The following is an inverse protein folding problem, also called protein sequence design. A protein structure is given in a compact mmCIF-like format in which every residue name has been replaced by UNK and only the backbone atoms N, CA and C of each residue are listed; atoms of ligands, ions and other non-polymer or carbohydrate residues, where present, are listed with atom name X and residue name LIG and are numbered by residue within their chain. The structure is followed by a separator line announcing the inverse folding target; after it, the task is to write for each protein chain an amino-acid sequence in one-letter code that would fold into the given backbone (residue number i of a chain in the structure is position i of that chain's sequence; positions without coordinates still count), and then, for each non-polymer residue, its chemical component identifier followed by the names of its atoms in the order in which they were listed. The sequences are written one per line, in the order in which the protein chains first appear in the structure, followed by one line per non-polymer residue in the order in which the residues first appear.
data_IF_207544945035
#
_entry.id   IF_207544945035
#
_cell.length_a   1.000
_cell.length_b   1.000
_cell.length_c   1.000
_cell.angle_alpha   90.00
_cell.angle_beta   90.00
_cell.angle_gamma   90.00
#
_symmetry.space_group_name_H-M   'P 1'
#
loop_
_entity.id
_entity.type
_entity.pdbx_description
1 polymer ?
#
# COMPACT_ATOMS: atom_id res chain seq x y z
N UNK A 1 0.73 4.28 1.76
CA UNK A 1 2.19 4.36 2.48
C UNK A 1 3.70 4.57 1.81
N UNK A 2 4.70 4.77 2.71
CA UNK A 2 5.53 5.38 1.98
C UNK A 2 7.04 4.01 2.46
N UNK A 3 7.85 4.16 1.38
CA UNK A 3 9.25 3.46 1.78
C UNK A 3 10.71 3.88 1.75
N UNK A 4 11.04 4.28 2.62
CA UNK A 4 12.38 5.16 2.73
C UNK A 4 13.77 4.59 3.20
N UNK A 5 14.69 4.81 2.79
CA UNK A 5 16.04 4.56 2.34
C UNK A 5 16.96 4.88 3.77
N UNK A 6 17.00 3.66 4.31
CA UNK A 6 17.70 3.12 5.75
C UNK A 6 18.71 4.57 5.73
N UNK A 7 19.51 4.89 5.17
CA UNK A 7 20.64 6.07 5.58
C UNK A 7 20.19 6.88 5.01
N UNK A 8 19.52 7.13 4.00
CA UNK A 8 19.64 9.00 3.84
C UNK A 8 18.21 9.16 4.27
N UNK A 9 16.96 8.28 4.72
CA UNK A 9 16.09 8.77 4.92
C UNK A 9 14.96 9.48 4.11
N UNK A 10 15.11 8.99 2.94
CA UNK A 10 14.53 9.59 1.67
C UNK A 10 13.86 8.27 1.37
N UNK A 11 12.34 9.34 0.75
CA UNK A 11 11.38 8.96 0.08
C UNK A 11 11.67 7.78 -1.31
N UNK A 12 11.95 6.49 -1.26
CA UNK A 12 12.61 5.63 -2.55
C UNK A 12 10.95 4.37 -2.87
N UNK A 13 9.67 4.64 -2.55
CA UNK A 13 8.46 4.19 -3.30
C UNK A 13 7.45 4.89 -2.45
N UNK A 14 6.32 4.41 -2.69
CA UNK A 14 4.28 4.89 -2.00
C UNK A 14 3.96 3.89 -2.68
N UNK A 15 3.00 3.81 -2.37
CA UNK A 15 1.60 2.67 -2.47
C UNK A 15 0.32 3.98 -2.02
N UNK A 16 -0.19 4.45 -2.98
CA UNK A 16 -1.72 5.17 -2.50
C UNK A 16 -2.97 3.95 -3.29
N UNK A 17 -3.52 4.03 -2.49
CA UNK A 17 -5.03 3.31 -2.74
C UNK A 17 -6.63 3.88 -2.02
N UNK A 18 -7.41 3.33 -2.75
CA UNK A 18 -9.16 3.72 -2.52
C UNK A 18 -9.45 2.55 -1.58
N UNK A 19 -10.09 2.54 -0.38
CA UNK A 19 -11.12 1.91 0.32
C UNK A 19 -12.58 2.05 -0.60
N UNK A 20 -13.46 1.36 -1.13
CA UNK A 20 -14.75 1.33 -1.83
C UNK A 20 -15.21 -0.03 -0.81
N UNK A 21 -16.48 0.90 -0.15
CA UNK A 21 -17.49 0.43 0.92
C UNK A 21 -18.99 0.26 -0.23
N UNK A 22 -19.58 -0.73 -0.67
CA UNK A 22 -20.41 -0.46 -1.30
C UNK A 22 -21.25 -1.04 -0.59
N UNK A 23 -22.63 -0.24 0.06
CA UNK A 23 -23.68 -0.57 1.03
C UNK A 23 -24.32 -1.55 0.87
N UNK A 24 -24.44 -2.23 -0.03
CA UNK A 24 -25.28 -3.77 -0.84
C UNK A 24 -24.26 -4.68 -0.77
N UNK A 25 -22.79 -4.37 -1.17
CA UNK A 25 -21.94 -5.63 -0.81
C UNK A 25 -21.56 -5.78 0.30
N UNK A 26 -21.50 -7.36 1.42
CA UNK A 26 -20.77 -7.26 2.74
C UNK A 26 -19.46 -7.92 2.15
N UNK A 27 -18.84 -7.16 0.83
CA UNK A 27 -17.02 -7.07 1.15
C UNK A 27 -16.94 -5.94 0.82
N UNK A 28 -15.62 -5.75 1.65
CA UNK A 28 -15.03 -4.34 1.51
C UNK A 28 -13.63 -4.86 0.38
N UNK A 29 -13.77 -3.53 -0.53
CA UNK A 29 -12.68 -3.76 -1.11
C UNK A 29 -11.82 -2.67 -1.49
N UNK A 30 -10.58 -2.65 -1.80
CA UNK A 30 -9.82 -1.65 -2.23
C UNK A 30 -8.75 -1.34 -3.38
N UNK A 31 -9.41 -0.37 -4.29
CA UNK A 31 -8.18 -0.08 -5.35
C UNK A 31 -6.85 0.28 -5.37
N UNK A 32 -6.07 -0.47 -5.50
CA UNK A 32 -4.95 0.09 -5.80
C UNK A 32 -4.43 1.36 -7.14
N UNK A 33 -4.50 2.71 -6.46
CA UNK A 33 -4.34 3.67 -7.34
C UNK A 33 -3.03 3.77 -8.03
N UNK A 34 -2.04 4.11 -7.24
CA UNK A 34 -0.49 4.29 -7.49
C UNK A 34 0.19 2.85 -6.74
N UNK A 35 1.29 2.81 -7.37
CA UNK A 35 2.54 1.53 -6.76
C UNK A 35 3.90 2.21 -7.73
N UNK A 36 4.98 2.73 -6.93
CA UNK A 36 6.07 3.39 -7.73
C UNK A 36 7.14 3.19 -6.81
N UNK A 37 8.24 2.37 -7.04
CA UNK A 37 9.33 2.45 -6.65
C UNK A 37 10.38 2.67 -7.75
N UNK A 38 11.51 3.78 -6.88
CA UNK A 38 12.82 4.31 -7.89
C UNK A 38 13.19 3.08 -8.47
N UNK A 39 13.69 3.08 -9.46
CA UNK A 39 14.77 1.92 -10.65
C UNK A 39 15.72 1.79 -9.99
N UNK A 40 16.66 2.43 -9.44
CA UNK A 40 17.62 2.06 -8.63
C UNK A 40 17.17 1.26 -6.88
N UNK A 41 16.33 1.31 -6.76
CA UNK A 41 16.00 0.80 -5.55
C UNK A 41 14.96 -1.13 -5.96
N UNK A 42 14.23 -1.01 -6.90
CA UNK A 42 14.09 -1.77 -7.56
C UNK A 42 14.75 -3.37 -7.18
N UNK A 43 13.87 -4.63 -7.69
CA UNK A 43 14.28 -5.76 -7.36
C UNK A 43 15.11 -5.85 -5.71
N UNK A 44 14.45 -5.24 -4.82
CA UNK A 44 14.85 -5.00 -3.34
C UNK A 44 13.64 -5.82 -2.46
N UNK A 45 12.41 -6.11 -2.89
CA UNK A 45 11.25 -7.14 -2.30
C UNK A 45 10.52 -5.51 -1.74
N UNK A 46 10.76 -4.48 -1.87
CA UNK A 46 10.22 -2.72 -1.07
C UNK A 46 8.61 -3.07 -2.07
N UNK A 47 8.41 -3.19 -3.41
CA UNK A 47 7.25 -2.90 -3.64
C UNK A 47 6.02 -4.24 -3.42
N UNK A 48 6.58 -5.23 -2.66
CA UNK A 48 5.93 -6.32 -2.00
C UNK A 48 5.85 -5.51 -0.55
N UNK A 49 6.66 -5.59 -0.27
CA UNK A 49 6.98 -4.94 1.06
C UNK A 49 5.13 -3.34 1.58
N UNK A 50 5.56 -2.98 0.11
CA UNK A 50 4.33 -1.44 0.56
C UNK A 50 2.89 -2.20 0.21
N UNK A 51 3.00 -3.33 -0.78
CA UNK A 51 1.58 -4.06 -1.02
C UNK A 51 0.82 -5.09 0.89
N UNK A 52 2.07 -5.38 0.94
CA UNK A 52 1.45 -6.38 2.27
C UNK A 52 1.43 -4.85 3.06
N UNK A 53 1.92 -4.03 3.66
CA UNK A 53 1.67 -2.89 4.43
C UNK A 53 -0.16 -2.62 4.25
N UNK A 54 -0.17 -1.96 2.63
CA UNK A 54 -1.73 -1.91 2.40
C UNK A 54 -2.33 -2.83 2.88
N UNK A 55 -2.32 -4.27 2.08
CA UNK A 55 -3.56 -5.55 2.88
C UNK A 55 -3.72 -5.12 4.10
N UNK A 56 -2.81 -5.04 4.88
CA UNK A 56 -2.79 -4.95 6.64
C UNK A 56 -3.57 -4.17 7.26
N UNK A 57 -3.46 -2.88 6.54
CA UNK A 57 -4.10 -1.90 6.51
C UNK A 57 -5.61 -1.96 6.30
N UNK A 58 -6.05 -3.09 5.09
CA UNK A 58 -7.41 -2.51 4.26
C UNK A 58 -7.68 -3.69 5.07
N UNK A 59 -7.24 -4.59 5.65
CA UNK A 59 -8.10 -5.43 6.47
C UNK A 59 -8.31 -5.32 7.63
N UNK A 60 -7.38 -3.98 8.44
CA UNK A 60 -8.04 -3.75 9.88
C UNK A 60 -9.29 -2.80 9.46
N UNK A 61 -9.15 -1.55 8.60
CA UNK A 61 -10.05 -0.98 7.97
C UNK A 61 -11.65 -1.38 7.77
N UNK A 62 -11.29 -2.78 7.22
CA UNK A 62 -12.71 -2.61 6.31
C UNK A 62 -13.05 -4.07 7.49
N UNK A 63 -12.41 -4.77 8.47
CA UNK A 63 -13.32 -5.28 9.85
C UNK A 63 -13.97 -4.22 10.89
N UNK A 64 -13.06 -3.32 11.06
CA UNK A 64 -13.70 -2.44 12.22
C UNK A 64 -15.18 -1.21 11.64
N UNK A 65 -14.95 -1.41 10.86
CA UNK A 65 -16.82 -0.80 9.79
C UNK A 65 -17.58 -1.21 9.95
#
# INVERSE_FOLDING_TARGET
HVARDRLSGRIIGYIQYRVEKKTNEAKCHAHICYLKVLMRYRERGIATELVIAAQDYLKLVCLFD
#
